data_IF_201202039456
#
_entry.id   IF_201202039456
#
_cell.length_a   1.000
_cell.length_b   1.000
_cell.length_c   1.000
_cell.angle_alpha   90.00
_cell.angle_beta   90.00
_cell.angle_gamma   90.00
#
_symmetry.space_group_name_H-M   'P 1'
#
loop_
_entity.id
_entity.type
_entity.pdbx_description
1 polymer ?
#
# COMPACT_ATOMS: atom_id res chain seq x y z
N UNK A 1 -12.68 21.67 -3.02
CA UNK A 1 -13.15 19.84 -2.85
C UNK A 1 -12.48 20.45 -1.40
N UNK A 2 -13.66 19.44 -0.12
CA UNK A 2 -13.02 19.43 1.04
C UNK A 2 -12.67 18.03 0.58
N UNK A 3 -11.78 17.23 2.03
CA UNK A 3 -11.67 15.90 2.53
C UNK A 3 -11.05 15.68 3.75
N UNK A 4 -12.14 14.71 4.10
CA UNK A 4 -12.00 14.36 5.50
C UNK A 4 -10.95 12.71 5.73
N UNK A 5 -10.15 13.24 6.34
CA UNK A 5 -9.32 11.83 6.73
C UNK A 5 -10.26 10.76 7.61
N UNK A 6 -10.52 9.30 6.97
CA UNK A 6 -11.50 8.42 7.86
C UNK A 6 -10.68 7.83 7.96
N UNK A 7 -9.09 7.41 7.91
CA UNK A 7 -8.49 5.88 8.19
C UNK A 7 -7.48 5.69 7.41
N UNK A 8 -5.95 5.10 8.09
CA UNK A 8 -4.84 4.82 7.42
C UNK A 8 -4.42 3.09 7.08
N UNK A 9 -4.38 2.97 6.06
CA UNK A 9 -4.17 1.85 5.31
C UNK A 9 -3.21 1.52 5.44
N UNK A 10 -2.57 0.40 6.23
CA UNK A 10 -1.46 -0.23 6.44
C UNK A 10 -0.96 -0.87 5.28
N UNK A 11 0.55 -0.69 4.63
CA UNK A 11 1.15 -1.17 3.92
C UNK A 11 1.75 -2.62 4.08
N UNK A 12 1.83 -3.40 3.38
CA UNK A 12 2.65 -4.69 3.20
C UNK A 12 3.34 -5.12 1.60
N UNK A 13 4.24 -5.35 1.67
CA UNK A 13 5.10 -6.19 0.85
C UNK A 13 5.17 -8.02 0.59
N UNK A 14 4.75 -8.32 -0.58
CA UNK A 14 4.45 -9.53 -0.83
C UNK A 14 4.47 -9.94 -1.73
N UNK A 15 4.49 -11.13 -2.09
CA UNK A 15 4.98 -12.39 -3.54
C UNK A 15 4.23 -13.29 -3.33
N UNK A 16 3.94 -13.87 -4.51
CA UNK A 16 3.58 -14.94 -4.92
C UNK A 16 4.63 -16.09 -4.54
N UNK A 17 4.22 -17.27 -3.85
CA UNK A 17 5.31 -18.51 -3.50
C UNK A 17 6.11 -18.97 -4.62
N UNK A 18 5.10 -19.13 -6.08
CA UNK A 18 5.93 -19.51 -7.57
C UNK A 18 6.79 -18.32 -8.08
N UNK A 19 6.52 -17.33 -7.73
CA UNK A 19 7.70 -16.11 -7.76
C UNK A 19 8.88 -16.60 -6.95
N UNK A 20 9.07 -16.88 -5.63
CA UNK A 20 10.15 -16.75 -4.92
C UNK A 20 10.51 -18.07 -4.77
N UNK A 21 9.80 -19.47 -5.46
CA UNK A 21 10.40 -20.10 -6.04
C UNK A 21 11.88 -20.51 -7.18
N UNK A 22 11.28 -19.34 -7.73
CA UNK A 22 12.12 -19.22 -8.97
C UNK A 22 13.22 -18.41 -9.25
N UNK A 23 12.78 -17.21 -8.50
CA UNK A 23 13.55 -16.12 -8.03
C UNK A 23 14.52 -15.89 -6.68
N UNK A 24 13.95 -17.06 -5.86
CA UNK A 24 14.79 -16.71 -4.58
C UNK A 24 13.98 -16.03 -3.37
N UNK A 25 13.90 -15.57 -2.48
CA UNK A 25 13.50 -15.10 -1.57
C UNK A 25 14.32 -13.54 -1.17
N UNK A 26 14.05 -12.52 -1.24
CA UNK A 26 15.15 -11.20 -0.96
C UNK A 26 14.88 -11.58 0.67
N UNK A 27 16.07 -11.11 1.29
CA UNK A 27 16.84 -10.94 2.37
C UNK A 27 16.37 -9.68 3.11
N UNK A 28 16.36 -8.47 1.83
CA UNK A 28 17.02 -6.88 2.51
C UNK A 28 15.99 -6.76 1.04
N UNK A 29 15.80 -5.55 1.93
CA UNK A 29 15.05 -4.52 0.70
C UNK A 29 15.74 -3.92 -0.15
N UNK A 30 16.69 -3.73 -0.18
CA UNK A 30 18.09 -3.18 -0.95
C UNK A 30 18.03 -4.40 -2.06
N UNK A 31 17.99 -5.77 -1.88
CA UNK A 31 18.00 -6.61 -2.80
C UNK A 31 17.33 -6.85 -4.47
N UNK A 32 15.72 -6.08 -4.21
CA UNK A 32 15.10 -5.57 -5.12
C UNK A 32 15.64 -4.40 -5.58
N UNK A 33 16.72 -4.10 -5.68
CA UNK A 33 17.36 -3.31 -6.69
C UNK A 33 18.71 -3.70 -6.73
N UNK A 34 19.11 -4.66 -6.24
CA UNK A 34 20.93 -5.15 -6.63
C UNK A 34 21.05 -6.93 -7.06
N UNK A 35 19.69 -6.95 -7.35
CA UNK A 35 19.10 -8.33 -7.59
C UNK A 35 18.96 -8.29 -9.15
N UNK A 36 18.20 -10.15 -9.79
CA UNK A 36 17.27 -9.97 -10.45
C UNK A 36 15.83 -10.25 -10.10
N UNK A 37 15.78 -9.84 -8.94
CA UNK A 37 13.98 -9.48 -8.41
C UNK A 37 13.74 -8.38 -9.40
N UNK A 38 11.71 -8.45 -8.82
CA UNK A 38 11.12 -7.49 -10.00
C UNK A 38 10.10 -7.47 -9.27
N UNK A 39 9.78 -6.52 -9.43
CA UNK A 39 8.32 -5.31 -8.90
C UNK A 39 7.12 -5.05 -9.93
N UNK A 40 6.00 -5.36 -9.45
CA UNK A 40 5.02 -4.78 -10.21
C UNK A 40 4.94 -3.81 -9.47
N UNK A 41 4.89 -2.76 -10.90
CA UNK A 41 4.20 -1.32 -10.51
C UNK A 41 3.14 -1.02 -10.40
N UNK A 42 2.72 0.08 -9.38
CA UNK A 42 1.71 0.61 -9.50
C UNK A 42 1.54 2.15 -9.62
N UNK A 43 0.96 2.39 -11.02
CA UNK A 43 1.05 4.07 -11.41
C UNK A 43 -0.09 4.75 -10.46
N UNK A 44 0.33 5.86 -9.75
CA UNK A 44 -0.25 6.17 -9.06
C UNK A 44 -0.68 7.45 -10.26
N UNK A 45 -2.64 7.76 -10.32
CA UNK A 45 -2.68 8.62 -11.54
C UNK A 45 -2.51 10.02 -11.41
N UNK A 46 -1.89 10.21 -10.09
CA UNK A 46 -1.56 11.83 -9.87
C UNK A 46 -0.20 11.96 -10.29
N UNK A 47 0.52 11.12 -10.23
CA UNK A 47 2.00 11.17 -10.54
C UNK A 47 2.73 10.16 -11.75
N UNK A 48 1.59 9.53 -12.52
CA UNK A 48 1.87 8.78 -13.73
C UNK A 48 3.36 8.17 -13.42
N UNK A 49 4.16 8.28 -12.11
CA UNK A 49 4.99 6.87 -11.50
C UNK A 49 5.06 6.47 -10.54
N UNK A 50 5.67 5.30 -10.59
CA UNK A 50 5.52 4.11 -9.58
C UNK A 50 6.10 5.02 -8.79
N UNK A 51 6.14 4.69 -7.37
CA UNK A 51 6.33 5.75 -6.11
C UNK A 51 7.81 4.50 -5.71
N UNK A 52 8.86 5.49 -5.35
CA UNK A 52 9.85 4.96 -4.51
C UNK A 52 9.07 4.62 -3.09
N UNK A 53 9.37 2.99 -2.79
CA UNK A 53 8.90 2.45 -1.61
C UNK A 53 9.54 2.59 -0.67
N UNK A 54 9.64 3.51 0.02
CA UNK A 54 10.11 3.88 1.65
C UNK A 54 10.33 3.12 2.46
N UNK A 55 10.99 1.77 3.29
CA UNK A 55 10.71 1.41 4.00
C UNK A 55 11.71 1.33 5.18
N UNK A 56 11.49 1.10 6.79
CA UNK A 56 12.55 1.70 7.35
C UNK A 56 12.39 0.44 8.65
N UNK A 57 13.43 0.26 9.28
CA UNK A 57 13.75 -0.35 10.73
C UNK A 57 14.97 0.05 11.30
N UNK A 58 14.73 0.18 12.56
CA UNK A 58 15.92 0.44 13.49
C UNK A 58 17.06 1.41 13.59
N UNK A 59 16.03 2.06 12.75
CA UNK A 59 16.83 3.67 12.62
C UNK A 59 17.66 3.45 11.12
N UNK A 60 17.83 2.25 10.27
CA UNK A 60 17.88 2.32 8.99
C UNK A 60 16.71 2.86 7.98
N UNK A 61 16.99 3.62 6.83
CA UNK A 61 15.73 4.13 5.79
C UNK A 61 16.23 2.92 4.53
N UNK A 62 15.66 2.67 3.88
CA UNK A 62 15.48 1.97 2.50
C UNK A 62 14.40 2.62 1.48
N UNK A 63 14.73 3.13 0.12
CA UNK A 63 13.94 3.73 -0.70
C UNK A 63 14.54 2.68 -1.83
N UNK A 64 13.45 1.88 -2.38
CA UNK A 64 13.15 0.86 -3.10
C UNK A 64 12.58 1.76 -4.83
N UNK A 65 13.41 1.74 -5.76
CA UNK A 65 13.17 2.19 -6.77
C UNK A 65 12.75 0.83 -7.83
N UNK A 66 13.83 0.12 -7.57
CA UNK A 66 13.60 -1.52 -7.99
C UNK A 66 13.53 -1.61 -9.79
N UNK A 67 13.25 -2.63 -9.92
CA UNK A 67 12.88 -2.96 -11.48
C UNK A 67 11.59 -3.42 -11.68
N UNK A 68 10.83 -2.96 -12.49
CA UNK A 68 9.32 -3.09 -13.20
C UNK A 68 9.21 -4.72 -14.06
N UNK A 69 8.65 -5.37 -13.78
CA UNK A 69 8.27 -6.20 -14.79
C UNK A 69 6.76 -5.56 -15.66
N UNK A 70 6.22 -5.25 -14.83
CA UNK A 70 4.77 -4.53 -15.81
C UNK A 70 4.72 -3.09 -14.33
N UNK A 71 4.00 -2.39 -15.57
CA UNK A 71 3.34 -1.38 -14.51
C UNK A 71 1.79 -1.35 -14.67
N UNK A 72 1.16 -1.32 -13.67
CA UNK A 72 -0.30 -1.23 -13.77
C UNK A 72 -0.69 0.25 -12.83
N UNK A 73 -2.19 0.56 -13.73
CA UNK A 73 -2.96 1.46 -12.65
C UNK A 73 -4.22 1.50 -12.31
N UNK A 74 -4.51 -0.04 -12.48
CA UNK A 74 -5.55 -0.53 -11.65
C UNK A 74 -5.06 -1.64 -10.43
N UNK A 75 -6.59 -1.59 -9.37
CA UNK A 75 -5.47 -2.15 -8.51
C UNK A 75 -5.86 -4.10 -8.53
N UNK A 76 -6.93 -4.36 -9.19
CA UNK A 76 -7.56 -5.96 -9.31
C UNK A 76 -6.41 -6.50 -10.47
N UNK A 77 -6.13 -6.09 -11.38
CA UNK A 77 -4.99 -5.95 -12.42
C UNK A 77 -3.52 -6.08 -11.15
N UNK A 78 -3.33 -5.48 -10.52
CA UNK A 78 -1.78 -4.99 -9.70
C UNK A 78 -1.61 -6.88 -9.14
N UNK A 79 -2.86 -7.15 -8.59
CA UNK A 79 -2.88 -8.43 -7.35
C UNK A 79 -2.70 -9.41 -8.38
N UNK A 80 -3.87 -9.08 -9.06
CA UNK A 80 -3.30 -10.63 -10.62
C UNK A 80 -2.60 -10.99 -11.25
N UNK A 81 -1.31 -9.64 -11.70
CA UNK A 81 -0.14 -9.93 -12.15
C UNK A 81 0.88 -10.54 -11.10
N UNK A 82 0.76 -9.83 -9.58
CA UNK A 82 1.69 -10.90 -8.68
C UNK A 82 1.50 -12.29 -8.34
N UNK A 83 0.01 -12.46 -8.48
CA UNK A 83 -0.85 -13.93 -8.21
C UNK A 83 0.24 -14.68 -9.09
N UNK A 84 0.07 -14.46 -10.35
CA UNK A 84 0.91 -14.90 -11.44
C UNK A 84 2.05 -15.22 -11.02
N UNK A 85 2.65 -14.55 -10.48
CA UNK A 85 4.20 -14.14 -9.71
C UNK A 85 4.73 -13.78 -11.10
N UNK A 86 4.38 -12.51 -11.64
CA UNK A 86 5.16 -11.54 -11.99
C UNK A 86 6.27 -10.59 -11.46
N UNK A 87 5.76 -10.36 -10.27
CA UNK A 87 7.01 -9.89 -8.96
C UNK A 87 6.48 -9.70 -7.81
N UNK A 88 7.03 -8.89 -7.32
CA UNK A 88 6.91 -8.30 -5.82
C UNK A 88 5.83 -7.09 -5.88
N UNK A 89 4.98 -7.25 -4.82
CA UNK A 89 3.52 -6.34 -4.46
C UNK A 89 3.80 -5.41 -3.36
N UNK A 90 3.36 -4.56 -3.57
CA UNK A 90 2.73 -3.70 -2.18
C UNK A 90 1.45 -3.04 -2.25
N UNK A 91 1.01 -3.87 -1.30
CA UNK A 91 -0.38 -4.07 -1.70
C UNK A 91 -1.11 -3.50 0.35
N UNK A 92 -2.34 -2.79 0.52
CA UNK A 92 -2.43 -2.32 1.61
C UNK A 92 -2.99 -4.17 2.11
N UNK A 93 -2.84 -4.19 3.83
CA UNK A 93 -3.21 -5.27 4.12
C UNK A 93 -4.35 -5.93 4.01
N UNK A 94 -5.44 -5.00 3.85
CA UNK A 94 -6.53 -5.41 3.70
C UNK A 94 -6.91 -6.53 2.14
N UNK A 95 -6.06 -5.71 0.64
CA UNK A 95 -6.19 -6.20 -0.25
C UNK A 95 -5.64 -7.70 -0.24
N UNK A 96 -3.93 -7.98 0.46
CA UNK A 96 -3.50 -9.18 0.75
C UNK A 96 -4.64 -10.30 1.24
N UNK A 97 -5.13 -9.74 2.52
CA UNK A 97 -5.49 -10.89 3.73
C UNK A 97 -6.55 -12.59 2.55
N UNK A 98 -7.34 -11.95 1.72
CA UNK A 98 -7.70 -12.62 1.55
C UNK A 98 -6.89 -14.23 0.69
N UNK A 99 -5.70 -13.63 0.09
CA UNK A 99 -4.79 -14.28 -0.84
C UNK A 99 -4.00 -14.86 0.53
N UNK A 100 -3.20 -13.95 1.37
CA UNK A 100 -2.56 -14.66 2.69
C UNK A 100 -3.06 -16.04 3.49
N UNK A 101 -4.33 -15.35 2.83
CA UNK A 101 -5.57 -17.09 3.88
C UNK A 101 -5.43 -18.18 3.54
N UNK A 102 -5.27 -18.00 1.79
CA UNK A 102 -5.34 -19.31 1.25
C UNK A 102 -3.81 -19.34 0.73
N UNK A 103 -2.64 -18.85 1.15
CA UNK A 103 -1.31 -19.17 1.14
C UNK A 103 -1.06 -18.56 -0.61
N UNK A 104 -1.90 -17.90 -1.47
CA UNK A 104 -1.58 -17.77 -3.11
C UNK A 104 -0.38 -16.00 -2.66
N UNK A 105 -0.03 -15.51 -1.87
CA UNK A 105 0.63 -14.99 -1.18
C UNK A 105 1.53 -15.09 -0.34
N UNK A 106 2.38 -14.27 0.18
CA UNK A 106 2.97 -14.62 1.27
C UNK A 106 4.01 -13.09 1.40
N UNK A 107 3.99 -12.38 3.22
CA UNK A 107 4.35 -11.66 3.39
C UNK A 107 5.84 -10.98 3.14
N UNK A 108 6.87 -10.35 2.90
CA UNK A 108 8.36 -10.48 2.80
C UNK A 108 8.97 -9.12 3.80
N UNK A 109 9.46 -8.86 3.92
CA UNK A 109 10.51 -8.08 5.05
C UNK A 109 9.53 -7.64 6.43
N UNK A 110 8.78 -8.57 6.99
CA UNK A 110 7.87 -8.22 8.21
C UNK A 110 8.66 -7.33 9.21
N UNK A 111 9.85 -7.16 9.55
CA UNK A 111 10.38 -6.33 9.91
C UNK A 111 11.20 -5.18 9.85
N UNK A 112 10.51 -4.88 8.95
CA UNK A 112 10.34 -3.05 8.19
C UNK A 112 8.74 -2.49 7.88
N UNK A 113 8.99 -1.35 8.54
CA UNK A 113 7.68 -0.93 8.46
C UNK A 113 7.71 0.55 7.11
N UNK A 114 6.33 0.52 6.87
CA UNK A 114 6.23 1.25 5.41
C UNK A 114 5.48 2.59 6.04
N UNK A 115 5.36 3.42 5.45
CA UNK A 115 4.23 4.80 5.71
C UNK A 115 3.05 3.97 5.22
N UNK A 116 1.98 4.10 6.10
CA UNK A 116 0.93 3.94 5.68
C UNK A 116 -0.57 4.81 4.44
N UNK A 117 -0.82 4.58 3.71
CA UNK A 117 -1.67 4.95 2.92
C UNK A 117 -3.12 6.03 3.43
N UNK A 118 -2.95 6.69 3.60
CA UNK A 118 -3.81 7.47 4.40
C UNK A 118 -5.61 7.83 3.31
N UNK A 119 -6.37 7.22 4.00
CA UNK A 119 -7.27 7.33 3.50
C UNK A 119 -8.43 8.51 3.71
N UNK A 120 -9.10 9.21 2.56
CA UNK A 120 -9.82 10.40 2.45
C UNK A 120 -11.62 10.17 1.96
N UNK A 121 -12.53 10.99 2.24
CA UNK A 121 -13.70 10.95 1.83
C UNK A 121 -13.46 12.43 1.40
N UNK A 122 -13.71 12.16 -0.08
CA UNK A 122 -13.92 13.74 -0.82
C UNK A 122 -15.45 13.91 -1.35
N UNK A 123 -15.49 15.73 -1.22
CA UNK A 123 -17.01 15.90 -1.48
C UNK A 123 -17.17 17.40 -1.52
N UNK A 124 -17.51 18.01 -2.25
CA UNK A 124 -17.97 19.60 -3.05
C UNK A 124 -18.15 20.21 -1.92
N UNK A 125 -17.00 21.26 -2.07
CA UNK A 125 -16.82 22.52 -0.62
C UNK A 125 -18.15 23.37 -0.96
N UNK A 126 -19.72 22.64 -0.72
CA UNK A 126 -20.77 23.86 -0.74
C UNK A 126 -20.80 24.21 1.14
N UNK A 127 -21.57 25.36 0.95
CA UNK A 127 -21.75 26.36 2.15
C UNK A 127 -22.83 25.11 2.91
N UNK A 128 -23.32 24.55 2.67
CA UNK A 128 -24.61 23.73 3.34
C UNK A 128 -24.14 22.14 3.02
N UNK A 129 -23.04 21.34 3.32
CA UNK A 129 -22.84 20.29 3.51
C UNK A 129 -24.27 19.19 3.86
N UNK A 130 -24.98 18.85 3.48
CA UNK A 130 -26.61 18.11 3.55
C UNK A 130 -26.55 17.01 4.56
N UNK A 131 -27.04 16.92 5.48
CA UNK A 131 -27.14 15.81 6.87
C UNK A 131 -26.72 14.71 6.42
N UNK A 132 -27.63 14.29 5.47
CA UNK A 132 -27.24 12.78 5.01
C UNK A 132 -26.10 12.43 4.45
N UNK A 133 -25.01 13.68 3.50
CA UNK A 133 -23.41 13.56 3.76
C UNK A 133 -22.84 13.59 4.91
N UNK A 134 -23.15 14.27 6.00
CA UNK A 134 -22.58 14.14 7.36
C UNK A 134 -22.54 12.88 8.13
N UNK A 135 -23.92 12.65 8.28
CA UNK A 135 -24.25 11.28 8.63
C UNK A 135 -23.35 10.05 7.97
N UNK A 136 -23.42 10.06 7.22
CA UNK A 136 -22.88 8.99 5.48
C UNK A 136 -20.74 9.48 6.48
N UNK A 137 -20.69 10.55 6.59
CA UNK A 137 -19.04 10.64 6.87
C UNK A 137 -18.76 10.74 8.13
N UNK A 138 -19.43 10.54 9.32
CA UNK A 138 -19.30 10.35 10.00
C UNK A 138 -19.49 8.47 10.48
N UNK A 139 -20.52 7.79 10.24
CA UNK A 139 -20.56 6.22 10.26
C UNK A 139 -18.85 6.08 9.47
N UNK A 140 -18.64 6.41 8.53
CA UNK A 140 -17.59 5.84 7.87
C UNK A 140 -16.76 6.07 8.93
N UNK A 141 -16.26 7.19 9.55
CA UNK A 141 -15.51 7.37 10.38
C UNK A 141 -15.48 5.95 11.55
N UNK A 142 -16.61 6.14 12.31
CA UNK A 142 -16.73 4.66 13.26
C UNK A 142 -16.56 3.50 12.68
N UNK A 143 -16.98 3.35 11.47
CA UNK A 143 -16.87 1.63 10.81
C UNK A 143 -14.70 1.69 10.27
N UNK A 144 -14.33 2.69 9.92
CA UNK A 144 -13.12 2.33 9.91
C UNK A 144 -12.17 2.82 11.15
N UNK A 145 -12.37 3.45 12.20
CA UNK A 145 -11.81 3.01 13.77
C UNK A 145 -11.59 1.82 13.85
N UNK A 146 -12.58 0.99 13.78
CA UNK A 146 -11.88 -0.53 13.78
C UNK A 146 -11.87 -1.47 12.84
N UNK A 147 -11.77 -0.98 11.00
CA UNK A 147 -11.44 -1.64 10.43
C UNK A 147 -9.39 -1.20 9.61
N UNK A 148 -9.12 -0.13 9.91
CA UNK A 148 -7.79 0.77 9.45
C UNK A 148 -8.28 2.20 10.27
N UNK A 149 -7.72 1.71 11.58
CA UNK A 149 -7.55 3.41 12.74
C UNK A 149 -6.79 4.44 12.10
N UNK A 150 -6.94 5.82 12.26
CA UNK A 150 -5.78 6.92 11.88
C UNK A 150 -4.85 6.35 13.04
N UNK A 151 -3.71 6.09 12.29
CA UNK A 151 -2.62 6.03 12.87
C UNK A 151 -2.19 7.41 13.66
N UNK A 152 -1.16 7.61 14.86
CA UNK A 152 -1.07 8.75 15.48
C UNK A 152 0.57 8.99 13.79
N UNK A 153 -0.22 9.87 13.62
CA UNK A 153 0.73 9.82 12.40
C UNK A 153 0.89 11.50 12.76
N UNK A 154 2.25 11.68 13.22
CA UNK A 154 3.25 12.34 14.53
C UNK A 154 3.15 14.34 13.65
N UNK A 155 2.64 15.20 14.79
CA UNK A 155 3.19 16.39 14.17
C UNK A 155 4.15 17.28 13.97
N UNK A 156 4.79 16.04 12.82
CA UNK A 156 6.35 16.53 11.77
C UNK A 156 5.74 16.50 10.70
N UNK A 157 4.98 18.08 10.16
CA UNK A 157 5.11 18.01 8.66
C UNK A 157 4.84 19.85 8.76
N UNK A 158 4.58 20.38 9.83
CA UNK A 158 4.45 21.57 9.29
C UNK A 158 5.82 22.34 9.59
N UNK A 159 6.52 23.06 8.79
CA UNK A 159 7.28 23.58 8.52
C UNK A 159 7.45 24.35 7.10
#
# INVERSE_FOLDING_TARGET
>A
MMARHVGDLQLGVYAAPGYLQRMGTPAHPLDLENSSHRIVGYLWARTGKALPYAMHRDGEQVRVQGRYALTVDDGNAYIAAGLAGMGILWLPDYMARPYLARGDLVPLFQDWQLDSMPMYVAFPPNRHVSIKVRVFIDWVIELMAEHAPVGERGRLDRE
#
